data_IF_499841800588
#
_entry.id   IF_499841800588
#
_cell.length_a   1.000
_cell.length_b   1.000
_cell.length_c   1.000
_cell.angle_alpha   90.00
_cell.angle_beta   90.00
_cell.angle_gamma   90.00
#
_symmetry.space_group_name_H-M   'P 1'
#
loop_
_entity.id
_entity.type
_entity.pdbx_description
1 polymer ?
#
# COMPACT_ATOMS: atom_id res chain seq x y z
N UNK A 1 -43.16 0.67 -0.80
CA UNK A 1 -42.03 0.97 -0.87
C UNK A 1 -41.10 1.55 0.31
N UNK A 2 -41.22 1.40 1.51
CA UNK A 2 -40.41 1.70 3.23
C UNK A 2 -39.67 0.74 3.58
N UNK A 3 -39.97 -0.59 3.53
CA UNK A 3 -39.57 -1.40 4.23
C UNK A 3 -38.00 -1.73 3.75
N UNK A 4 -37.56 -1.30 2.43
CA UNK A 4 -36.51 -1.45 2.25
C UNK A 4 -35.49 -0.31 2.56
N UNK A 5 -35.63 0.78 2.48
CA UNK A 5 -34.86 1.71 3.39
C UNK A 5 -34.82 1.61 4.46
N UNK A 6 -35.56 0.81 5.58
CA UNK A 6 -35.25 0.39 6.90
C UNK A 6 -34.15 -0.36 7.24
N UNK A 7 -34.72 -1.21 6.00
CA UNK A 7 -33.61 -2.59 6.15
C UNK A 7 -32.08 -2.22 5.69
N UNK A 8 -31.86 -1.10 4.65
CA UNK A 8 -30.49 -0.08 4.76
C UNK A 8 -29.85 0.38 5.72
N UNK A 9 -30.81 1.24 6.06
CA UNK A 9 -30.15 2.31 7.57
C UNK A 9 -29.57 0.88 8.13
N UNK A 10 -30.42 -0.12 8.41
CA UNK A 10 -30.21 -0.88 9.59
C UNK A 10 -29.10 -1.78 9.43
N UNK A 11 -28.51 -1.59 8.41
CA UNK A 11 -26.78 -2.72 7.58
C UNK A 11 -25.98 -1.73 8.09
N UNK A 12 -26.42 -0.33 7.72
CA UNK A 12 -25.36 0.68 7.74
C UNK A 12 -25.08 1.56 8.83
N UNK A 13 -26.18 0.75 10.25
CA UNK A 13 -25.96 1.20 11.42
C UNK A 13 -24.96 0.47 12.57
N UNK A 14 -24.80 -0.92 11.91
CA UNK A 14 -24.61 -1.65 12.91
C UNK A 14 -22.81 -1.82 12.42
N UNK A 15 -22.13 -0.91 11.75
CA UNK A 15 -21.16 -1.10 11.46
C UNK A 15 -19.79 0.01 12.47
N UNK A 16 -21.34 0.99 12.69
CA UNK A 16 -20.40 2.45 13.71
C UNK A 16 -20.08 2.25 15.00
N UNK A 17 -20.06 0.52 15.49
CA UNK A 17 -19.50 0.50 16.92
C UNK A 17 -19.18 -0.37 17.09
N UNK A 18 -17.91 -0.84 16.53
CA UNK A 18 -16.61 -1.63 16.69
C UNK A 18 -15.65 -0.51 16.92
N UNK A 19 -14.91 -0.38 18.24
CA UNK A 19 -13.96 -0.02 19.03
C UNK A 19 -12.76 0.05 18.21
N UNK A 20 -12.37 1.73 17.74
CA UNK A 20 -11.04 2.07 17.29
C UNK A 20 -10.24 2.01 18.40
N UNK A 21 -9.98 0.83 19.26
CA UNK A 21 -9.09 1.36 20.25
C UNK A 21 -7.74 1.17 19.67
N UNK A 22 -7.47 3.04 20.18
CA UNK A 22 -6.42 3.10 20.40
C UNK A 22 -4.59 2.57 20.33
N UNK A 23 -3.86 2.61 18.59
CA UNK A 23 -2.64 2.02 18.43
C UNK A 23 -2.12 3.42 18.27
N UNK A 24 -1.27 4.11 19.29
CA UNK A 24 -0.12 4.94 19.25
C UNK A 24 0.00 6.05 17.91
N UNK A 25 -0.49 7.57 18.97
CA UNK A 25 0.01 8.57 18.10
C UNK A 25 1.05 9.13 17.92
N UNK A 26 2.21 8.25 17.43
CA UNK A 26 3.19 8.61 17.12
C UNK A 26 3.50 9.08 15.62
N UNK A 27 4.19 9.80 15.14
CA UNK A 27 4.81 9.87 13.49
C UNK A 27 3.73 10.26 12.53
N UNK A 28 3.91 11.68 11.87
CA UNK A 28 3.18 12.63 11.23
C UNK A 28 3.89 13.01 10.10
N UNK A 29 5.69 13.03 9.71
CA UNK A 29 6.27 13.34 8.58
C UNK A 29 6.32 11.73 7.39
N UNK A 30 6.53 10.73 8.09
CA UNK A 30 6.85 9.72 7.38
C UNK A 30 5.71 9.50 7.05
N UNK A 31 4.68 9.31 7.04
CA UNK A 31 3.44 9.46 5.87
C UNK A 31 2.82 9.19 4.65
N UNK A 32 3.40 11.03 4.96
CA UNK A 32 3.22 11.42 3.35
C UNK A 32 4.59 10.47 1.81
N UNK A 33 5.75 10.54 2.25
CA UNK A 33 6.73 9.65 1.96
C UNK A 33 5.98 8.10 1.80
N UNK A 34 5.46 7.34 2.75
CA UNK A 34 4.98 6.35 2.36
C UNK A 34 3.59 5.93 1.68
N UNK A 35 2.66 7.27 1.84
CA UNK A 35 1.95 7.03 0.82
C UNK A 35 2.58 6.95 -0.46
N UNK A 36 2.82 7.69 -1.20
CA UNK A 36 3.88 8.34 -2.77
C UNK A 36 4.53 6.73 -3.18
N UNK A 37 5.30 6.30 -2.07
CA UNK A 37 5.99 4.76 -2.17
C UNK A 37 4.53 3.41 -2.67
N UNK A 38 3.50 3.78 -2.04
CA UNK A 38 2.83 2.67 -2.00
C UNK A 38 1.49 2.96 -3.44
N UNK A 39 1.26 4.41 -3.71
CA UNK A 39 0.62 4.74 -4.74
C UNK A 39 1.67 4.25 -5.77
N UNK A 40 3.06 4.71 -6.13
CA UNK A 40 4.22 4.16 -7.04
C UNK A 40 3.91 3.00 -7.11
N UNK A 41 4.06 2.08 -6.00
CA UNK A 41 4.28 0.67 -6.15
C UNK A 41 3.47 -0.05 -6.81
N UNK A 42 1.70 0.49 -6.30
CA UNK A 42 0.77 -0.09 -7.07
C UNK A 42 0.60 0.76 -8.55
N UNK A 43 1.15 1.68 -8.73
CA UNK A 43 0.47 1.65 -10.20
C UNK A 43 1.35 1.02 -10.78
N UNK A 44 2.12 0.70 -10.52
CA UNK A 44 3.43 -0.31 -11.70
C UNK A 44 2.91 -1.66 -11.49
N UNK A 45 2.31 -2.17 -10.86
CA UNK A 45 1.85 -3.32 -10.38
C UNK A 45 0.82 -4.12 -11.35
N UNK A 46 -0.61 -2.80 -11.07
CA UNK A 46 -1.42 -2.64 -12.05
C UNK A 46 -1.23 -2.65 -13.66
N UNK A 47 -0.49 -1.61 -13.83
CA UNK A 47 -0.02 -1.65 -15.39
C UNK A 47 0.75 -3.09 -15.90
N UNK A 48 1.41 -3.64 -15.19
CA UNK A 48 2.71 -4.95 -15.23
C UNK A 48 1.45 -6.13 -15.46
N UNK A 49 0.36 -5.94 -14.60
CA UNK A 49 -0.61 -7.22 -14.66
C UNK A 49 -1.91 -6.76 -15.29
N UNK A 50 -1.81 -5.90 -16.12
CA UNK A 50 -2.81 -5.15 -17.06
C UNK A 50 -4.20 -5.48 -16.36
N UNK A 51 -4.51 -4.53 -14.96
CA UNK A 51 -5.45 -5.08 -14.24
C UNK A 51 -5.72 -4.23 -13.23
N UNK A 52 -7.10 -3.79 -12.64
CA UNK A 52 -7.49 -2.32 -11.92
C UNK A 52 -6.61 -2.56 -10.79
N UNK A 53 -6.15 -1.42 -10.15
CA UNK A 53 -6.11 -0.96 -8.95
C UNK A 53 -6.80 -1.34 -7.71
N UNK A 54 -8.20 -2.19 -7.94
CA UNK A 54 -9.19 -2.57 -6.96
C UNK A 54 -8.67 -4.01 -6.74
N UNK A 55 -8.09 -4.57 -7.30
CA UNK A 55 -7.68 -6.26 -7.72
C UNK A 55 -6.82 -6.52 -6.62
N UNK A 56 -6.08 -5.71 -6.22
CA UNK A 56 -4.89 -6.06 -4.79
C UNK A 56 -4.76 -4.97 -3.95
N UNK A 57 -4.14 -4.89 -2.93
CA UNK A 57 -3.73 -4.41 -1.62
C UNK A 57 -1.99 -4.82 -1.56
N UNK A 58 -1.81 -3.59 -0.92
CA UNK A 58 -0.35 -3.59 -0.38
C UNK A 58 -0.36 -3.84 0.61
N UNK A 59 -0.17 -4.80 1.53
CA UNK A 59 -0.65 -5.18 3.16
C UNK A 59 0.91 -4.36 3.96
N UNK A 60 2.37 -4.84 3.55
CA UNK A 60 3.21 -4.28 4.30
C UNK A 60 4.42 -3.89 3.07
N UNK A 61 5.23 -2.89 3.33
CA UNK A 61 6.37 -2.65 2.57
C UNK A 61 7.57 -2.88 3.77
N UNK A 62 8.34 -3.68 3.60
CA UNK A 62 9.73 -4.04 4.36
C UNK A 62 10.50 -3.63 4.03
N UNK A 63 11.33 -2.66 4.95
CA UNK A 63 13.14 -1.86 3.86
C UNK A 63 14.05 -3.67 5.10
N UNK A 64 14.64 -4.52 3.51
CA UNK A 64 15.36 -5.25 4.12
C UNK A 64 16.86 -4.48 4.06
N UNK A 65 18.16 -4.51 4.81
CA UNK A 65 19.39 -3.94 4.87
C UNK A 65 20.16 -4.33 3.77
N UNK A 66 21.00 -4.13 3.17
CA UNK A 66 21.24 -4.67 1.91
C UNK A 66 22.80 -6.05 2.51
N UNK A 67 22.46 -6.93 1.77
CA UNK A 67 23.47 -7.90 2.28
C UNK A 67 24.37 -8.26 1.38
N UNK A 68 24.14 -7.68 0.01
CA UNK A 68 24.89 -7.92 -0.92
C UNK A 68 26.49 -7.35 -0.65
N UNK A 69 27.61 -8.48 -1.27
CA UNK A 69 28.63 -8.12 -1.02
C UNK A 69 29.29 -6.62 -2.09
N UNK A 70 30.28 -5.73 -1.70
CA UNK A 70 30.29 -4.24 -2.67
C UNK A 70 30.36 -4.83 -4.16
N UNK A 71 31.37 -6.03 -4.64
CA UNK A 71 31.39 -5.72 -6.13
C UNK A 71 30.27 -6.21 -6.27
N UNK A 72 29.28 -7.10 -6.18
CA UNK A 72 27.59 -7.60 -6.58
C UNK A 72 26.56 -6.41 -6.27
N UNK A 73 27.50 -5.24 -5.71
CA UNK A 73 26.03 -3.77 -5.43
C UNK A 73 26.57 -3.17 -6.90
N UNK A 74 28.18 -3.09 -7.27
CA UNK A 74 28.53 -2.02 -8.12
C UNK A 74 28.41 -2.68 -9.63
N UNK A 75 28.46 -4.39 -9.53
CA UNK A 75 28.25 -4.55 -10.98
C UNK A 75 26.53 -4.39 -11.86
N UNK A 76 25.80 -4.14 -10.68
CA UNK A 76 24.57 -4.32 -11.04
C UNK A 76 24.71 -2.66 -10.89
N UNK A 77 24.94 -2.05 -10.53
CA UNK A 77 25.03 -0.45 -10.80
C UNK A 77 25.80 -0.33 -12.26
N UNK A 78 26.75 -0.92 -12.54
CA UNK A 78 27.35 -0.63 -14.28
C UNK A 78 26.46 -1.09 -15.20
N UNK A 79 25.52 -2.46 -15.01
CA UNK A 79 24.62 -3.23 -15.79
C UNK A 79 23.36 -2.60 -16.19
N UNK A 80 23.08 -1.49 -15.07
CA UNK A 80 21.92 -0.28 -15.44
C UNK A 80 22.40 1.14 -16.22
N UNK A 81 22.91 1.48 -16.17
CA UNK A 81 24.08 2.60 -16.85
C UNK A 81 24.42 2.07 -17.97
N UNK A 82 24.53 0.73 -18.41
CA UNK A 82 24.65 0.46 -19.78
C UNK A 82 23.63 0.08 -20.85
N UNK A 83 22.35 0.17 -19.87
CA UNK A 83 21.10 -0.01 -20.79
C UNK A 83 20.27 1.36 -20.53
N UNK A 84 20.94 2.19 -20.41
CA UNK A 84 20.05 3.57 -20.18
C UNK A 84 20.61 4.56 -21.55
#
# INVERSE_FOLDING_TARGET
>A
MEGFLEFLKKVFSDEEKEEVKSIDKEVNEGKEEDTELIAAITAAIALYLQADTSTFYVKSIVRFPETAPVWARVGRQEQMRTRL
#
